data_IF_729446114076
#
_entry.id   IF_729446114076
#
_cell.length_a   1.000
_cell.length_b   1.000
_cell.length_c   1.000
_cell.angle_alpha   90.00
_cell.angle_beta   90.00
_cell.angle_gamma   90.00
#
_symmetry.space_group_name_H-M   'P 1'
#
loop_
_entity.id
_entity.type
_entity.pdbx_description
1 polymer ?
#
# COMPACT_ATOMS: atom_id res chain seq x y z
N UNK A 1 -8.32 44.93 19.20
CA UNK A 1 -7.66 44.51 20.16
C UNK A 1 -9.15 43.45 20.10
N UNK A 2 -9.46 42.45 19.59
CA UNK A 2 -10.50 41.42 19.98
C UNK A 2 -9.28 39.60 19.60
N UNK A 3 -9.17 39.23 20.75
CA UNK A 3 -8.95 37.75 21.06
C UNK A 3 -9.98 36.91 20.81
N UNK A 4 -9.47 35.93 19.71
CA UNK A 4 -10.74 34.70 19.81
C UNK A 4 -9.46 33.91 18.62
N UNK A 5 -9.68 32.57 19.47
CA UNK A 5 -10.00 31.66 20.37
C UNK A 5 -8.26 30.43 20.11
N UNK A 6 -7.96 30.03 21.26
CA UNK A 6 -7.08 28.68 21.30
C UNK A 6 -8.00 28.35 20.49
N UNK A 7 -7.20 27.04 19.28
CA UNK A 7 -7.71 25.51 18.96
C UNK A 7 -7.04 24.77 19.65
N UNK A 8 -7.38 24.18 20.48
CA UNK A 8 -7.01 23.25 21.28
C UNK A 8 -6.59 21.80 19.92
N UNK A 9 -5.23 21.23 20.60
CA UNK A 9 -5.23 19.89 19.63
C UNK A 9 -5.69 19.30 20.19
N UNK A 10 -6.77 18.73 19.07
CA UNK A 10 -7.39 17.20 19.45
C UNK A 10 -6.29 16.31 19.57
N UNK A 11 -6.39 15.36 21.11
CA UNK A 11 -5.78 14.37 21.31
C UNK A 11 -5.49 13.15 20.29
N UNK A 12 -4.61 12.82 19.74
CA UNK A 12 -4.74 11.96 18.63
C UNK A 12 -4.79 11.00 19.73
N UNK A 13 -5.86 10.02 19.36
CA UNK A 13 -6.19 8.33 19.83
C UNK A 13 -5.10 7.30 19.13
N UNK A 14 -4.49 7.16 19.19
CA UNK A 14 -3.95 6.59 18.16
C UNK A 14 -4.79 4.68 18.11
N UNK A 15 -5.30 4.69 16.80
CA UNK A 15 -6.34 3.58 16.35
C UNK A 15 -4.80 2.57 16.08
N UNK A 16 -5.18 1.37 16.19
CA UNK A 16 -4.54 0.56 15.89
C UNK A 16 -4.56 0.32 14.02
N UNK A 17 -3.86 -0.38 13.76
CA UNK A 17 -3.69 -1.16 12.25
C UNK A 17 -5.10 -1.69 11.82
N UNK A 18 -5.71 -2.40 12.72
CA UNK A 18 -7.12 -2.72 12.37
C UNK A 18 -8.05 -1.87 12.39
N UNK A 19 -7.72 -0.51 12.99
CA UNK A 19 -9.20 0.70 12.35
C UNK A 19 -9.20 1.35 11.31
N UNK A 20 -7.63 1.48 10.80
CA UNK A 20 -7.53 1.52 9.56
C UNK A 20 -7.74 0.78 8.41
N UNK A 21 -7.99 -0.33 8.54
CA UNK A 21 -8.42 -1.09 7.79
C UNK A 21 -9.66 -0.98 7.57
N UNK A 22 -10.52 -0.40 8.26
CA UNK A 22 -11.69 -0.25 8.26
C UNK A 22 -12.28 0.92 7.53
N UNK A 23 -10.98 1.87 7.42
CA UNK A 23 -11.47 3.37 6.76
C UNK A 23 -10.65 3.02 5.20
N UNK A 24 -10.95 1.80 4.70
CA UNK A 24 -10.45 1.70 3.27
C UNK A 24 -11.50 2.12 2.18
N UNK A 25 -12.60 1.67 2.15
CA UNK A 25 -13.88 2.61 1.69
C UNK A 25 -15.05 3.48 2.64
N UNK A 26 -15.54 4.31 1.58
CA UNK A 26 -16.62 4.84 2.87
C UNK A 26 -18.04 5.53 2.00
N UNK A 27 -18.97 5.30 2.08
CA UNK A 27 -20.46 5.71 1.79
C UNK A 27 -20.15 6.96 0.88
N UNK A 28 -20.81 7.43 0.20
CA UNK A 28 -20.92 9.28 0.23
C UNK A 28 -22.17 9.00 -0.85
N UNK A 29 -22.78 10.13 -0.41
CA UNK A 29 -23.99 10.39 -1.36
C UNK A 29 -23.34 10.97 -2.81
N UNK A 30 -23.78 10.35 -3.87
CA UNK A 30 -23.79 10.40 -5.26
C UNK A 30 -25.30 10.52 -5.98
N UNK A 31 -24.96 11.33 -6.71
CA UNK A 31 -25.85 12.13 -8.06
C UNK A 31 -25.61 11.26 -9.29
N UNK A 32 -26.35 9.89 -10.15
CA UNK A 32 -26.37 8.80 -11.11
C UNK A 32 -27.44 9.34 -11.74
N UNK A 33 -26.43 9.53 -13.70
CA UNK A 33 -27.61 10.23 -14.31
C UNK A 33 -27.62 9.33 -15.32
N UNK A 34 -28.95 9.05 -16.27
CA UNK A 34 -28.89 8.09 -16.85
C UNK A 34 -30.38 8.01 -17.47
N UNK A 35 -30.74 7.71 -18.65
CA UNK A 35 -31.59 8.43 -19.50
C UNK A 35 -32.54 9.49 -20.14
N UNK A 36 -31.99 10.41 -19.45
CA UNK A 36 -32.19 11.87 -19.35
C UNK A 36 -32.80 12.86 -17.91
N UNK A 37 -32.56 10.94 -16.88
CA UNK A 37 -32.93 11.22 -15.54
C UNK A 37 -31.56 11.72 -14.53
N UNK A 38 -32.34 12.33 -13.32
CA UNK A 38 -31.22 11.90 -12.57
C UNK A 38 -31.53 11.35 -10.89
N UNK A 39 -30.82 10.62 -10.37
CA UNK A 39 -31.77 10.00 -9.33
C UNK A 39 -30.23 9.96 -8.32
N UNK A 40 -30.74 9.98 -6.64
CA UNK A 40 -29.53 10.09 -5.83
C UNK A 40 -29.32 9.15 -5.02
N UNK A 41 -28.01 8.66 -4.91
CA UNK A 41 -27.67 7.37 -4.58
C UNK A 41 -26.55 7.72 -3.62
N UNK A 42 -26.15 5.96 -2.72
CA UNK A 42 -25.23 6.34 -2.37
C UNK A 42 -24.35 5.09 -2.58
N UNK A 43 -23.02 5.26 -2.58
CA UNK A 43 -22.13 4.87 -3.60
C UNK A 43 -20.83 4.45 -2.75
N UNK A 44 -20.12 3.05 -2.40
CA UNK A 44 -19.40 3.18 -1.78
C UNK A 44 -17.61 3.62 -2.55
N UNK A 45 -16.97 4.34 -1.81
CA UNK A 45 -16.08 5.28 -2.32
C UNK A 45 -14.77 4.66 -1.71
N UNK A 46 -13.68 4.41 -2.06
CA UNK A 46 -12.26 3.99 -2.01
C UNK A 46 -11.69 5.09 -1.43
N UNK A 47 -11.44 5.21 -0.36
CA UNK A 47 -10.20 5.87 0.74
C UNK A 47 -8.80 5.89 -0.18
N UNK A 48 -8.38 6.99 -0.11
CA UNK A 48 -7.10 7.33 -0.41
C UNK A 48 -6.64 8.34 0.46
N UNK A 49 -5.53 7.72 1.08
CA UNK A 49 -4.63 8.80 2.38
C UNK A 49 -3.21 9.18 1.96
N UNK A 50 -2.67 10.17 1.93
CA UNK A 50 -1.22 10.22 2.34
C UNK A 50 -0.49 9.16 3.72
N UNK A 51 -0.10 8.21 2.75
CA UNK A 51 0.99 7.40 3.84
C UNK A 51 2.62 7.97 3.12
N UNK A 52 3.36 8.00 4.79
CA UNK A 52 4.67 8.20 4.51
C UNK A 52 4.92 7.18 5.08
N UNK A 53 6.27 7.20 4.25
CA UNK A 53 7.76 6.29 4.65
C UNK A 53 9.06 6.59 5.19
N UNK A 54 8.90 6.01 6.32
CA UNK A 54 10.16 6.60 6.98
C UNK A 54 11.23 5.66 7.28
N UNK A 55 12.54 5.71 7.00
CA UNK A 55 13.35 4.48 7.18
C UNK A 55 14.36 4.67 8.66
N UNK A 56 14.84 4.59 9.81
CA UNK A 56 15.21 4.86 10.93
C UNK A 56 15.02 6.16 11.07
N UNK A 57 13.69 6.61 11.47
CA UNK A 57 13.27 7.81 11.59
C UNK A 57 13.52 9.10 10.77
N UNK A 58 14.11 8.79 9.06
CA UNK A 58 14.44 10.05 8.17
C UNK A 58 12.92 9.35 7.41
N UNK A 59 12.37 10.19 6.72
CA UNK A 59 11.06 10.45 5.62
C UNK A 59 11.92 10.48 4.29
N UNK A 60 11.17 9.10 3.70
CA UNK A 60 11.73 8.69 2.20
C UNK A 60 11.02 8.87 1.08
N UNK A 61 9.57 8.90 1.17
CA UNK A 61 8.70 8.79 0.07
C UNK A 61 7.32 9.64 1.05
N UNK A 62 6.04 9.82 0.31
CA UNK A 62 5.17 9.85 0.59
C UNK A 62 3.73 9.47 -0.77
N UNK A 63 2.82 8.03 -0.67
CA UNK A 63 2.52 8.19 -1.48
C UNK A 63 0.70 7.83 -0.98
N UNK A 64 0.08 8.30 -1.96
CA UNK A 64 -1.61 8.13 -1.59
C UNK A 64 -1.79 6.47 -1.69
N UNK A 65 -2.42 6.06 -0.92
CA UNK A 65 -3.22 4.66 -1.23
C UNK A 65 -4.41 4.76 -0.27
N UNK A 66 -4.43 3.76 -0.20
CA UNK A 66 -5.80 3.31 0.41
C UNK A 66 -5.36 2.30 2.19
N UNK A 67 -5.64 2.69 2.84
CA UNK A 67 -5.00 2.32 4.78
C UNK A 67 -5.44 0.83 4.97
N UNK A 68 -4.91 -0.15 4.14
CA UNK A 68 -5.02 -1.57 4.45
C UNK A 68 -4.03 -2.29 3.84
N UNK A 69 -3.62 -3.29 4.63
CA UNK A 69 -2.48 -4.03 4.20
C UNK A 69 -0.92 -3.28 3.76
N UNK A 70 -0.82 -2.42 5.51
CA UNK A 70 0.23 -1.30 5.23
C UNK A 70 1.67 -1.98 5.50
N UNK A 71 1.85 -3.02 6.45
CA UNK A 71 2.46 -3.95 7.11
C UNK A 71 3.20 -4.65 5.46
N UNK A 72 2.36 -4.79 4.55
CA UNK A 72 2.66 -5.54 3.05
C UNK A 72 3.04 -4.59 2.56
N UNK A 73 2.64 -3.57 2.18
CA UNK A 73 2.40 -1.75 1.77
C UNK A 73 4.38 -1.68 1.79
N UNK A 74 4.45 -1.52 3.02
CA UNK A 74 5.71 -1.22 3.74
C UNK A 74 7.20 -1.90 3.11
N UNK A 75 7.25 -3.37 3.39
CA UNK A 75 7.76 -4.42 2.89
C UNK A 75 8.00 -4.48 1.35
N UNK A 76 6.79 -4.36 0.41
CA UNK A 76 6.73 -4.59 -0.57
C UNK A 76 7.24 -3.15 -1.31
N UNK A 77 7.22 -2.11 -0.96
CA UNK A 77 7.73 -0.94 -1.34
C UNK A 77 9.12 -0.90 -1.39
N UNK A 78 9.50 -0.93 -0.24
CA UNK A 78 11.34 -1.34 0.05
C UNK A 78 12.05 -2.50 -0.88
N UNK A 79 10.96 -3.46 -1.27
CA UNK A 79 11.65 -4.12 -2.36
C UNK A 79 12.04 -4.16 -3.27
N UNK A 80 10.99 -3.05 -3.83
CA UNK A 80 10.57 -2.72 -5.11
C UNK A 80 11.48 -1.62 -5.93
N UNK A 81 11.37 -0.78 -4.25
CA UNK A 81 12.43 0.27 -4.75
C UNK A 81 13.89 -0.14 -4.67
N UNK A 82 14.18 -1.03 -4.09
CA UNK A 82 15.62 -1.75 -3.88
C UNK A 82 16.15 -1.41 -2.59
N UNK A 83 15.58 -0.74 -1.98
CA UNK A 83 16.06 -0.09 -0.32
C UNK A 83 16.88 -0.94 0.65
N UNK A 84 15.80 -2.29 0.28
CA UNK A 84 16.29 -3.13 1.33
C UNK A 84 16.01 -4.81 1.00
N UNK A 85 16.71 -5.89 1.57
CA UNK A 85 16.13 -7.25 0.83
C UNK A 85 15.30 -7.53 2.08
N UNK A 86 14.75 -8.62 2.14
CA UNK A 86 13.49 -9.06 2.90
C UNK A 86 14.47 -9.46 4.34
N UNK A 87 15.60 -9.85 4.72
CA UNK A 87 16.49 -9.85 5.73
C UNK A 87 16.83 -8.85 6.39
N UNK A 88 17.04 -7.60 6.07
CA UNK A 88 17.41 -6.19 6.17
C UNK A 88 16.58 -5.69 6.84
N UNK A 89 15.11 -5.90 6.19
CA UNK A 89 13.99 -5.05 7.20
C UNK A 89 13.47 -5.68 8.59
N UNK A 90 14.08 -5.09 9.54
CA UNK A 90 13.71 -5.67 11.11
C UNK A 90 12.09 -5.61 11.61
N UNK A 91 11.19 -4.53 11.08
CA UNK A 91 10.12 -3.81 11.91
C UNK A 91 9.67 -2.88 10.90
N UNK A 92 7.96 -2.87 10.76
CA UNK A 92 7.21 -2.02 10.41
C UNK A 92 6.40 -1.26 11.58
N UNK A 93 6.34 -0.39 12.06
CA UNK A 93 5.44 0.47 12.72
C UNK A 93 4.71 1.39 12.21
N UNK A 94 3.54 1.04 12.33
CA UNK A 94 1.96 2.00 11.54
C UNK A 94 1.66 3.33 13.08
N UNK A 95 2.13 4.00 12.01
CA UNK A 95 1.52 5.66 13.07
C UNK A 95 0.47 6.37 12.45
N UNK A 96 -0.45 6.38 13.24
CA UNK A 96 -1.66 7.32 12.30
C UNK A 96 -1.41 8.65 12.86
N UNK A 97 -1.93 9.72 12.15
CA UNK A 97 -1.68 10.92 12.55
C UNK A 97 -2.49 11.60 11.79
N UNK A 98 -2.99 13.29 11.98
CA UNK A 98 -3.65 14.02 11.14
C UNK A 98 -3.88 14.25 9.90
N UNK A 99 -2.62 14.33 9.02
CA UNK A 99 -2.34 14.66 8.07
C UNK A 99 -2.22 13.52 7.07
N UNK A 100 -2.27 11.96 7.76
CA UNK A 100 -2.10 10.74 7.20
C UNK A 100 -1.44 9.64 8.16
N UNK A 101 -1.12 8.68 7.38
CA UNK A 101 -0.47 7.39 8.01
C UNK A 101 1.07 7.40 7.53
N UNK A 102 1.63 7.22 8.29
CA UNK A 102 3.30 7.01 8.76
C UNK A 102 3.51 5.53 8.83
N UNK A 103 4.58 4.95 7.78
CA UNK A 103 5.23 3.76 7.89
C UNK A 103 6.51 3.99 8.17
N UNK A 104 6.58 3.53 9.71
CA UNK A 104 8.04 3.70 10.49
C UNK A 104 8.79 2.52 10.58
N UNK A 105 9.88 2.19 9.36
CA UNK A 105 10.45 1.40 8.98
C UNK A 105 12.03 0.88 9.48
N UNK A 106 11.86 -0.03 10.37
CA UNK A 106 13.59 -0.16 10.68
C UNK A 106 14.36 -1.07 9.70
N UNK A 107 15.41 -0.87 9.17
CA UNK A 107 16.17 -1.40 7.98
C UNK A 107 17.44 -1.61 8.98
N UNK A 108 18.61 -2.47 7.80
CA UNK A 108 19.97 -2.70 8.44
C UNK A 108 20.71 -1.09 8.29
N UNK A 109 21.79 -0.94 8.91
CA UNK A 109 22.68 0.14 8.75
C UNK A 109 23.11 0.30 7.60
N UNK A 110 23.57 -1.06 6.65
CA UNK A 110 24.36 -1.10 5.56
C UNK A 110 23.16 -0.67 4.60
N UNK A 111 21.92 -0.98 4.62
CA UNK A 111 20.67 -0.68 3.60
C UNK A 111 20.55 1.06 3.86
N UNK A 112 20.82 1.00 5.30
CA UNK A 112 20.22 2.66 5.40
C UNK A 112 21.03 3.89 4.78
N UNK A 113 22.66 2.94 5.05
CA UNK A 113 23.98 3.90 4.27
C UNK A 113 23.70 3.96 3.18
N UNK A 114 23.09 3.00 2.09
CA UNK A 114 22.94 3.38 0.70
C UNK A 114 21.87 4.05 0.51
N UNK A 115 20.93 4.30 1.01
CA UNK A 115 19.65 5.07 0.97
C UNK A 115 19.54 6.53 0.92
N UNK A 116 20.91 6.79 1.98
CA UNK A 116 21.21 7.80 2.43
C UNK A 116 22.37 8.25 1.16
N UNK A 117 22.96 7.71 0.75
CA UNK A 117 24.37 7.87 -0.53
C UNK A 117 23.32 8.56 -1.92
N UNK A 118 22.46 7.36 -2.13
CA UNK A 118 21.04 8.28 -3.22
C UNK A 118 20.31 9.26 -3.30
N UNK A 119 19.59 9.80 -1.66
CA UNK A 119 18.88 11.02 -1.22
C UNK A 119 19.86 11.95 -1.50
N UNK A 120 20.77 12.10 -1.10
CA UNK A 120 22.09 13.29 -1.29
C UNK A 120 22.28 13.74 -3.33
N UNK A 121 21.21 13.30 -4.41
CA UNK A 121 21.57 13.34 -5.41
C UNK A 121 19.38 13.19 -5.80
N UNK A 122 18.68 13.89 -5.21
CA UNK A 122 17.59 13.10 -4.88
C UNK A 122 16.36 14.33 -4.77
N UNK A 123 16.53 15.88 -4.95
CA UNK A 123 15.78 17.27 -5.78
C UNK A 123 14.67 16.82 -7.06
N UNK A 124 13.94 16.77 -6.70
CA UNK A 124 12.81 16.62 -8.19
C UNK A 124 12.13 15.78 -8.55
N UNK A 125 11.44 15.07 -7.75
CA UNK A 125 10.31 13.83 -7.97
C UNK A 125 9.15 14.65 -8.14
N UNK A 126 8.55 15.07 -9.54
CA UNK A 126 7.35 14.93 -9.69
C UNK A 126 6.97 14.29 -10.92
N UNK A 127 6.01 13.72 -10.78
CA UNK A 127 5.60 12.92 -12.14
C UNK A 127 6.23 11.02 -12.81
N UNK A 128 5.12 10.36 -13.27
CA UNK A 128 5.91 8.85 -13.78
C UNK A 128 6.58 7.81 -13.91
N UNK A 129 7.36 8.08 -12.94
CA UNK A 129 8.72 7.52 -12.78
C UNK A 129 9.54 7.45 -13.13
N UNK A 130 9.70 8.28 -14.40
CA UNK A 130 10.80 8.25 -14.93
C UNK A 130 11.32 9.70 -15.16
N UNK A 131 10.37 10.91 -15.28
CA UNK A 131 10.59 12.21 -15.28
C UNK A 131 11.37 12.42 -13.89
N UNK A 132 11.72 11.59 -12.68
CA UNK A 132 12.42 12.04 -11.90
C UNK A 132 13.74 11.31 -11.28
N UNK A 133 14.13 10.68 -11.95
CA UNK A 133 15.22 9.68 -12.01
C UNK A 133 16.53 10.70 -12.77
N UNK A 134 17.49 10.95 -11.70
CA UNK A 134 18.59 11.75 -12.44
C UNK A 134 19.59 10.75 -12.85
N UNK A 135 19.85 9.46 -13.25
CA UNK A 135 20.51 8.89 -13.88
C UNK A 135 19.55 7.53 -14.85
N UNK A 136 20.43 7.61 -16.18
CA UNK A 136 19.59 6.25 -16.74
C UNK A 136 20.31 4.98 -15.71
N UNK A 137 20.77 5.17 -15.67
CA UNK A 137 21.41 4.00 -14.76
C UNK A 137 20.21 3.23 -13.76
N UNK A 138 19.57 4.33 -12.83
CA UNK A 138 18.35 3.94 -12.29
C UNK A 138 17.28 3.28 -13.32
N UNK A 139 17.17 3.78 -13.68
CA UNK A 139 16.08 3.04 -14.77
C UNK A 139 16.41 1.66 -15.28
N UNK A 140 17.76 1.45 -15.75
CA UNK A 140 18.15 0.28 -16.12
C UNK A 140 18.94 -0.69 -15.03
N UNK A 141 18.51 -0.52 -13.37
CA UNK A 141 19.23 -1.14 -12.48
C UNK A 141 19.31 -2.57 -13.07
N UNK A 142 20.21 -3.23 -12.64
CA UNK A 142 20.43 -5.12 -13.20
C UNK A 142 19.44 -5.43 -12.42
N UNK A 143 18.80 -6.19 -13.33
CA UNK A 143 17.28 -7.55 -12.22
C UNK A 143 18.14 -8.74 -11.84
N UNK A 144 17.97 -9.28 -11.12
CA UNK A 144 18.43 -11.03 -11.62
C UNK A 144 17.77 -11.75 -12.02
N UNK A 145 18.36 -12.16 -13.05
CA UNK A 145 18.11 -13.48 -13.77
C UNK A 145 16.92 -14.53 -13.35
N UNK A 146 15.78 -14.74 -13.73
CA UNK A 146 14.80 -15.67 -13.11
C UNK A 146 14.72 -16.90 -14.37
N UNK A 147 15.53 -16.75 -15.07
CA UNK A 147 15.08 -18.07 -16.58
C UNK A 147 15.80 -19.25 -15.81
N UNK A 148 16.76 -19.40 -14.78
CA UNK A 148 16.98 -20.40 -14.16
C UNK A 148 15.58 -21.12 -13.12
N UNK A 149 15.03 -20.21 -12.90
CA UNK A 149 13.90 -20.52 -11.59
C UNK A 149 13.19 -21.36 -12.01
N UNK A 150 12.87 -22.45 -11.85
CA UNK A 150 11.61 -23.73 -12.12
C UNK A 150 10.22 -23.61 -11.66
N UNK A 151 9.67 -22.34 -12.58
CA UNK A 151 8.40 -22.28 -12.23
C UNK A 151 7.77 -22.15 -13.64
N UNK A 152 6.57 -23.47 -13.34
CA UNK A 152 5.93 -23.39 -14.19
C UNK A 152 4.02 -23.52 -13.90
N UNK A 153 3.58 -22.39 -14.47
CA UNK A 153 2.15 -22.31 -13.99
C UNK A 153 1.09 -22.69 -15.08
N UNK A 154 0.60 -24.26 -14.68
CA UNK A 154 -0.28 -24.87 -15.52
C UNK A 154 -1.55 -24.07 -15.88
N UNK A 155 -2.11 -24.20 -16.78
CA UNK A 155 -3.63 -23.51 -17.25
C UNK A 155 -4.39 -23.77 -15.97
N UNK A 156 -5.01 -24.76 -15.45
CA UNK A 156 -6.15 -24.97 -14.50
C UNK A 156 -5.35 -24.22 -13.02
N UNK A 157 -4.00 -24.01 -13.12
CA UNK A 157 -3.94 -22.86 -11.62
C UNK A 157 -3.99 -21.72 -12.08
N UNK A 158 -3.82 -21.34 -13.30
CA UNK A 158 -4.15 -19.91 -13.56
C UNK A 158 -5.58 -19.97 -13.14
N UNK A 159 -6.47 -20.57 -13.76
CA UNK A 159 -7.87 -20.31 -13.68
C UNK A 159 -8.07 -20.45 -12.37
N UNK A 160 -7.81 -21.07 -11.68
CA UNK A 160 -8.26 -20.76 -10.15
C UNK A 160 -7.92 -19.70 -9.76
N UNK A 161 -6.55 -19.24 -9.70
CA UNK A 161 -6.08 -17.96 -9.51
C UNK A 161 -6.86 -16.65 -9.18
N UNK A 162 -7.38 -17.03 -11.14
CA UNK A 162 -8.34 -16.10 -12.07
C UNK A 162 -9.39 -15.65 -11.18
N UNK A 163 -10.13 -17.27 -10.62
CA UNK A 163 -11.12 -17.26 -10.22
C UNK A 163 -11.62 -16.09 -8.77
N UNK A 164 -10.48 -17.16 -7.97
CA UNK A 164 -10.28 -16.50 -6.51
C UNK A 164 -9.59 -14.97 -6.72
N UNK A 165 -9.68 -13.95 -7.76
CA UNK A 165 -9.29 -12.84 -7.64
C UNK A 165 -10.42 -12.05 -7.54
N UNK A 166 -11.68 -12.34 -7.44
CA UNK A 166 -12.84 -11.52 -7.34
C UNK A 166 -13.42 -11.39 -6.14
N UNK A 167 -13.14 -12.59 -5.32
CA UNK A 167 -13.09 -12.86 -3.99
C UNK A 167 -12.06 -11.45 -2.68
N UNK A 168 -11.40 -11.03 -3.81
CA UNK A 168 -9.83 -10.36 -2.89
C UNK A 168 -9.91 -9.00 -3.30
N UNK A 169 -10.74 -8.51 -4.54
CA UNK A 169 -11.07 -7.01 -4.96
C UNK A 169 -12.57 -6.57 -4.68
N UNK A 170 -12.49 -6.48 -3.09
CA UNK A 170 -13.34 -6.14 -2.76
C UNK A 170 -13.92 -4.24 -2.68
N UNK A 171 -12.85 -3.43 -3.21
CA UNK A 171 -13.13 -2.29 -4.02
C UNK A 171 -13.62 -1.51 -5.07
N UNK A 172 -13.35 -2.72 -5.93
CA UNK A 172 -14.33 -2.42 -7.38
C UNK A 172 -15.64 -3.06 -7.24
N UNK A 173 -16.08 -3.72 -6.38
CA UNK A 173 -17.41 -4.18 -6.59
C UNK A 173 -18.12 -3.27 -5.55
N UNK A 174 -18.82 -2.17 -5.99
CA UNK A 174 -19.56 -1.00 -5.59
C UNK A 174 -20.56 -2.49 -5.73
N UNK A 175 -21.22 -2.51 -4.54
CA UNK A 175 -23.10 -3.34 -4.56
C UNK A 175 -24.05 -2.14 -5.48
N UNK A 176 -24.72 -3.10 -5.81
CA UNK A 176 -26.35 -2.15 -6.64
C UNK A 176 -26.75 -2.20 -5.42
N UNK A 177 -27.50 -0.52 -5.62
CA UNK A 177 -28.16 -0.80 -4.36
C UNK A 177 -29.37 -1.75 -4.18
N UNK A 178 -29.29 -1.97 -2.49
CA UNK A 178 -29.93 -2.94 -1.89
C UNK A 178 -29.06 -4.20 -1.73
N UNK A 179 -28.00 -4.51 -2.34
CA UNK A 179 -27.39 -5.27 -1.81
C UNK A 179 -26.25 -5.48 -0.61
N UNK A 180 -26.56 -6.65 0.07
CA UNK A 180 -26.12 -5.90 1.59
C UNK A 180 -24.48 -5.59 1.31
N UNK A 181 -24.02 -4.65 2.10
CA UNK A 181 -22.36 -4.30 2.16
C UNK A 181 -22.00 -5.26 2.70
N UNK A 182 -21.55 -6.26 2.24
CA UNK A 182 -20.56 -7.36 3.51
C UNK A 182 -18.95 -6.27 3.44
N UNK A 183 -18.72 -5.89 4.97
CA UNK A 183 -17.38 -5.51 5.70
C UNK A 183 -16.72 -6.93 5.46
N UNK A 184 -15.47 -6.71 5.46
CA UNK A 184 -14.84 -8.12 5.14
C UNK A 184 -14.83 -8.95 6.82
N UNK A 185 -16.04 -9.80 6.27
CA UNK A 185 -16.25 -10.90 7.90
C UNK A 185 -14.71 -11.76 7.85
N UNK A 186 -13.96 -11.47 8.72
CA UNK A 186 -13.08 -12.18 9.72
C UNK A 186 -12.40 -13.43 8.99
N UNK A 187 -12.25 -14.03 7.61
CA UNK A 187 -11.45 -15.31 7.36
C UNK A 187 -10.67 -14.47 6.08
N UNK A 188 -10.15 -13.94 6.62
CA UNK A 188 -8.79 -13.16 5.55
C UNK A 188 -7.81 -14.88 5.99
N UNK A 189 -8.44 -15.57 5.28
CA UNK A 189 -6.87 -16.61 5.06
C UNK A 189 -5.35 -15.94 4.53
N UNK A 190 -5.09 -15.79 6.17
CA UNK A 190 -3.66 -15.20 5.75
C UNK A 190 -2.78 -16.31 4.52
N UNK A 191 -2.71 -15.56 3.47
CA UNK A 191 -1.93 -15.67 2.29
C UNK A 191 -0.67 -15.57 2.41
N UNK A 192 -0.16 -16.72 3.87
CA UNK A 192 1.26 -17.33 3.69
C UNK A 192 1.93 -17.28 2.52
N UNK A 193 2.34 -17.09 1.64
CA UNK A 193 3.54 -17.40 0.74
C UNK A 193 4.27 -18.62 1.31
N UNK A 194 4.04 -19.39 1.77
CA UNK A 194 4.92 -20.16 2.45
C UNK A 194 5.81 -20.43 1.62
N UNK A 195 7.07 -19.87 1.23
CA UNK A 195 8.22 -20.06 0.66
C UNK A 195 8.45 -21.69 0.97
N UNK A 196 7.89 -23.02 1.15
CA UNK A 196 8.21 -24.02 1.10
C UNK A 196 8.91 -24.38 0.08
N UNK A 197 10.48 -24.59 -0.44
CA UNK A 197 11.14 -25.29 -1.22
C UNK A 197 10.99 -26.63 -1.16
N UNK A 198 10.18 -27.04 -1.84
CA UNK A 198 9.54 -28.46 -1.85
C UNK A 198 10.97 -29.53 -2.49
N UNK A 199 11.92 -29.23 -1.81
CA UNK A 199 13.70 -30.05 -2.00
C UNK A 199 12.99 -31.18 -2.14
N UNK A 200 12.35 -31.84 -3.60
CA UNK A 200 12.29 -33.23 -3.94
C UNK A 200 13.81 -34.16 -4.24
N UNK A 201 13.62 -34.58 -3.27
CA UNK A 201 14.60 -35.89 -3.04
C UNK A 201 14.25 -36.54 -4.32
N UNK A 202 15.11 -36.82 -5.51
CA UNK A 202 15.85 -38.17 -5.89
C UNK A 202 17.27 -38.14 -6.28
#
# INVERSE_FOLDING_TARGET
>A
MSTVGAIEPLAGTAMGDRDLAAAASQPRFVQRFGAGASAAATAEVASEVPIAFEYNGISHAVMLATPADLHDFAIGFSLSEGIARPSQCYGVEVRDGAAGVTLAIEIASSAFALLKQHRRTLAGRTGCGICGTESLDQVLRPLPDLSQVPLRIGPAALARAYDGLAESRWCRRAPSPGSPCWPPSRRRRRWRCRWRTTAARR
#
